data_IF_639143387563
#
_entry.id   IF_639143387563
#
_cell.length_a   1.000
_cell.length_b   1.000
_cell.length_c   1.000
_cell.angle_alpha   90.00
_cell.angle_beta   90.00
_cell.angle_gamma   90.00
#
_symmetry.space_group_name_H-M   'P 1'
#
loop_
_entity.id
_entity.type
_entity.pdbx_description
1 polymer ?
#
# COMPACT_ATOMS: atom_id res chain seq x y z
N UNK A 1 33.44 -36.53 21.43
CA UNK A 1 34.40 -35.78 22.49
C UNK A 1 33.75 -34.01 21.59
N UNK A 2 33.25 -33.67 22.91
CA UNK A 2 32.36 -32.17 22.73
C UNK A 2 33.54 -30.90 22.12
N UNK A 3 33.28 -30.61 21.01
CA UNK A 3 33.98 -29.48 20.80
C UNK A 3 33.73 -27.90 21.04
N UNK A 4 34.77 -27.69 22.27
CA UNK A 4 34.65 -26.74 22.80
C UNK A 4 34.69 -25.19 21.85
N UNK A 5 33.74 -24.89 22.17
CA UNK A 5 33.24 -23.11 21.75
C UNK A 5 34.17 -22.35 22.05
N UNK A 6 35.38 -22.03 22.79
CA UNK A 6 35.97 -21.11 23.49
C UNK A 6 37.13 -20.64 22.52
N UNK A 7 36.82 -19.77 22.36
CA UNK A 7 38.43 -18.75 21.45
C UNK A 7 38.62 -18.90 20.20
N UNK A 8 37.34 -18.25 19.34
CA UNK A 8 37.44 -18.09 17.62
C UNK A 8 38.30 -16.22 18.81
N UNK A 9 39.59 -15.85 18.90
CA UNK A 9 39.93 -14.28 19.57
C UNK A 9 39.08 -13.19 17.71
N UNK A 10 38.79 -12.64 18.75
CA UNK A 10 37.91 -11.99 17.42
C UNK A 10 38.85 -10.85 17.17
N UNK A 11 39.52 -11.15 15.91
CA UNK A 11 40.44 -10.54 15.35
C UNK A 11 40.21 -9.63 14.50
N UNK A 12 38.52 -9.04 14.87
CA UNK A 12 38.27 -7.58 13.99
C UNK A 12 38.75 -6.72 15.07
N UNK A 13 39.19 -5.36 13.72
CA UNK A 13 39.72 -4.03 14.31
C UNK A 13 38.46 -3.44 15.18
N UNK A 14 38.54 -2.90 16.25
CA UNK A 14 37.33 -2.26 17.31
C UNK A 14 36.55 -1.06 16.28
N UNK A 15 37.49 -0.96 14.98
CA UNK A 15 36.14 -0.11 14.22
C UNK A 15 34.92 -0.69 13.19
N UNK A 16 35.28 -2.15 13.37
CA UNK A 16 34.36 -3.53 12.77
C UNK A 16 33.18 -4.03 13.72
N UNK A 17 32.24 -3.43 14.31
CA UNK A 17 31.67 -3.82 14.39
C UNK A 17 30.44 -4.68 14.04
N UNK A 18 30.49 -5.62 13.72
CA UNK A 18 29.73 -6.69 12.80
C UNK A 18 28.20 -7.31 13.52
N UNK A 19 28.50 -7.00 14.96
CA UNK A 19 27.15 -7.26 15.80
C UNK A 19 25.71 -6.33 15.51
N UNK A 20 26.34 -5.29 15.15
CA UNK A 20 25.54 -3.91 14.91
C UNK A 20 24.65 -3.79 13.19
N UNK A 21 25.51 -4.86 12.80
CA UNK A 21 25.09 -4.91 11.28
C UNK A 21 23.73 -5.75 10.99
N UNK A 22 22.91 -5.43 10.42
CA UNK A 22 21.37 -6.01 10.47
C UNK A 22 22.18 -7.17 8.73
N UNK A 23 22.30 -8.71 9.41
CA UNK A 23 22.39 -9.73 8.84
C UNK A 23 21.14 -9.62 7.25
N UNK A 24 21.52 -10.18 6.43
CA UNK A 24 20.47 -10.22 5.37
C UNK A 24 21.27 -11.71 4.29
N UNK A 25 20.30 -12.63 4.73
CA UNK A 25 19.97 -13.84 3.76
C UNK A 25 20.18 -13.47 2.00
N UNK A 26 21.37 -13.89 1.67
CA UNK A 26 21.45 -13.39 -0.31
C UNK A 26 21.67 -15.16 -0.81
N UNK A 27 20.68 -14.97 -1.62
CA UNK A 27 20.14 -16.74 -2.15
C UNK A 27 18.93 -15.99 -3.20
N UNK A 28 19.09 -17.40 -4.03
CA UNK A 28 17.49 -17.49 -4.83
C UNK A 28 16.19 -17.29 -4.47
N UNK A 29 16.24 -17.87 -3.55
CA UNK A 29 14.73 -17.61 -2.78
C UNK A 29 14.52 -16.11 -2.27
N UNK A 30 14.77 -15.72 -2.70
CA UNK A 30 14.29 -13.66 -2.17
C UNK A 30 13.10 -13.63 -2.68
N UNK A 31 12.07 -13.58 -1.69
CA UNK A 31 10.87 -12.80 -1.79
C UNK A 31 11.34 -11.63 -2.07
N UNK A 32 10.70 -11.03 -2.88
CA UNK A 32 11.54 -9.37 -3.42
C UNK A 32 11.29 -8.38 -1.95
N UNK A 33 12.22 -7.64 -1.51
CA UNK A 33 11.52 -6.90 -0.75
C UNK A 33 9.97 -6.31 -0.30
N UNK A 34 9.40 -6.49 0.37
CA UNK A 34 7.91 -6.55 0.25
C UNK A 34 7.54 -5.43 -0.39
N UNK A 35 6.29 -5.03 -1.26
CA UNK A 35 5.51 -3.94 -1.90
C UNK A 35 5.79 -3.59 -3.28
N UNK A 36 4.84 -3.82 -4.26
CA UNK A 36 5.48 -3.17 -5.84
C UNK A 36 5.42 -1.72 -5.38
N UNK A 37 6.82 -1.46 -5.96
CA UNK A 37 7.28 -0.02 -5.70
C UNK A 37 6.52 0.75 -6.45
N UNK A 38 5.61 1.50 -6.83
CA UNK A 38 4.97 2.27 -7.21
C UNK A 38 5.87 4.04 -6.90
N UNK A 39 6.25 4.46 -8.58
CA UNK A 39 6.56 5.90 -8.81
C UNK A 39 5.58 7.08 -8.79
N UNK A 40 5.70 7.93 -7.76
CA UNK A 40 4.89 9.10 -8.32
C UNK A 40 5.45 9.98 -9.18
N UNK A 41 4.88 11.02 -9.46
CA UNK A 41 5.38 12.03 -10.09
C UNK A 41 5.90 13.24 -9.22
N UNK A 42 6.45 14.04 -9.78
CA UNK A 42 7.44 14.84 -9.09
C UNK A 42 6.37 16.16 -7.98
N UNK A 43 5.86 16.88 -8.63
CA UNK A 43 4.42 17.10 -8.46
C UNK A 43 3.72 16.57 -6.74
N UNK A 44 3.07 15.38 -7.33
CA UNK A 44 2.14 14.97 -6.65
C UNK A 44 3.08 14.20 -5.58
N UNK A 45 4.53 14.09 -5.72
CA UNK A 45 5.35 13.60 -4.58
C UNK A 45 5.73 15.04 -3.45
N UNK A 46 5.60 16.08 -3.77
CA UNK A 46 6.09 17.54 -3.13
C UNK A 46 4.74 17.64 -2.45
N UNK A 47 3.14 17.53 -2.79
CA UNK A 47 2.49 17.52 -2.26
C UNK A 47 2.11 16.43 -1.15
N UNK A 48 2.31 15.20 -1.51
CA UNK A 48 2.38 14.27 -0.40
C UNK A 48 3.51 13.53 0.12
N UNK A 49 4.04 13.93 1.61
CA UNK A 49 5.10 13.61 2.35
C UNK A 49 5.24 12.38 2.94
N UNK A 50 4.27 11.45 2.21
CA UNK A 50 4.31 9.78 2.72
C UNK A 50 3.17 9.27 2.11
N UNK A 51 3.28 7.52 1.69
CA UNK A 51 2.47 6.74 1.26
C UNK A 51 0.86 6.74 1.90
N UNK A 52 1.59 7.00 3.11
CA UNK A 52 -0.27 7.08 4.02
C UNK A 52 -1.20 8.33 3.59
N UNK A 53 -0.26 9.66 3.56
CA UNK A 53 -1.03 10.18 2.83
C UNK A 53 -1.59 10.04 1.62
N UNK A 54 -1.05 9.61 0.66
CA UNK A 54 -1.58 9.20 -0.68
C UNK A 54 -2.75 8.35 -0.57
N UNK A 55 -2.66 6.94 0.08
CA UNK A 55 -2.90 6.05 0.73
C UNK A 55 -4.81 6.62 0.86
N UNK A 56 -4.75 7.44 1.90
CA UNK A 56 -6.00 8.11 2.57
C UNK A 56 -6.62 9.33 1.42
N UNK A 57 -6.20 9.70 0.74
CA UNK A 57 -6.58 10.99 -0.08
C UNK A 57 -7.10 9.65 -1.53
N UNK A 58 -6.66 8.42 -1.92
CA UNK A 58 -7.15 7.63 -2.99
C UNK A 58 -8.44 6.86 -2.20
N UNK A 59 -8.38 6.44 -1.21
CA UNK A 59 -9.71 6.05 -0.27
C UNK A 59 -10.85 6.85 0.20
N UNK A 60 -10.31 8.15 0.60
CA UNK A 60 -11.87 9.20 0.60
C UNK A 60 -12.20 9.46 -1.18
N UNK A 61 -11.22 9.39 -1.76
CA UNK A 61 -11.99 9.61 -3.54
C UNK A 61 -12.96 8.15 -3.62
N UNK A 62 -12.64 7.47 -3.29
CA UNK A 62 -13.14 5.97 -3.75
C UNK A 62 -14.37 6.08 -2.89
N UNK A 63 -14.37 6.79 -1.96
CA UNK A 63 -15.72 6.83 -0.88
C UNK A 63 -16.90 7.39 -2.04
N UNK A 64 -15.86 9.12 -1.95
CA UNK A 64 -17.02 9.79 -2.69
C UNK A 64 -17.19 9.46 -4.00
N UNK A 65 -17.09 8.65 -4.69
CA UNK A 65 -16.88 8.10 -5.74
C UNK A 65 -18.68 7.51 -5.74
N UNK A 66 -18.28 5.92 -4.79
CA UNK A 66 -19.31 5.13 -4.23
C UNK A 66 -20.55 6.06 -3.71
N UNK A 67 -20.79 6.58 -2.88
CA UNK A 67 -21.63 7.72 -2.77
C UNK A 67 -22.52 8.34 -3.62
N UNK A 68 -21.70 8.92 -5.03
CA UNK A 68 -22.05 9.75 -6.23
C UNK A 68 -23.00 8.50 -7.20
N UNK A 69 -22.52 7.60 -7.01
CA UNK A 69 -22.64 6.14 -7.70
C UNK A 69 -24.28 5.51 -7.35
N UNK A 70 -24.56 5.64 -6.03
CA UNK A 70 -25.86 5.34 -5.26
C UNK A 70 -26.51 6.14 -5.66
N UNK A 71 -26.52 7.46 -5.74
CA UNK A 71 -27.42 8.35 -5.79
C UNK A 71 -27.89 8.83 -7.37
N UNK A 72 -27.08 7.84 -8.40
CA UNK A 72 -27.51 8.17 -9.65
C UNK A 72 -28.48 7.05 -10.19
N UNK A 73 -28.72 6.01 -9.51
CA UNK A 73 -29.26 4.77 -9.13
C UNK A 73 -30.49 4.80 -8.86
N UNK A 74 -31.12 6.01 -8.21
CA UNK A 74 -32.27 6.72 -7.70
C UNK A 74 -33.38 7.20 -8.84
N UNK A 75 -32.74 7.74 -9.24
CA UNK A 75 -33.64 8.82 -10.76
C UNK A 75 -33.92 8.17 -12.02
N UNK A 76 -34.03 6.86 -11.59
CA UNK A 76 -34.52 6.39 -13.33
C UNK A 76 -36.26 5.13 -13.20
N UNK A 77 -36.62 5.45 -11.98
CA UNK A 77 -37.89 4.83 -11.53
C UNK A 77 -39.20 5.53 -11.31
N UNK A 78 -38.98 6.45 -12.21
CA UNK A 78 -40.59 7.41 -11.73
C UNK A 78 -41.19 8.14 -12.78
N UNK A 79 -40.99 7.40 -14.30
CA UNK A 79 -41.69 8.20 -15.19
C UNK A 79 -43.07 7.21 -15.87
N UNK A 80 -42.86 6.57 -15.70
CA UNK A 80 -44.31 5.79 -16.09
C UNK A 80 -45.58 4.95 -15.36
N UNK A 81 -45.97 5.62 -14.53
CA UNK A 81 -47.38 5.71 -13.86
C UNK A 81 -48.48 7.44 -14.23
N UNK A 82 -48.63 7.62 -15.23
CA UNK A 82 -49.43 9.27 -15.02
C UNK A 82 -50.03 8.83 -16.50
N UNK A 83 -50.01 7.90 -17.38
CA UNK A 83 -50.54 7.87 -18.92
C UNK A 83 -51.80 6.62 -19.09
N UNK A 84 -52.83 5.98 -18.47
CA UNK A 84 -53.48 5.28 -18.88
C UNK A 84 -54.74 5.48 -18.10
N UNK A 85 -55.18 7.08 -17.62
CA UNK A 85 -56.99 7.05 -17.43
C UNK A 85 -57.38 8.35 -18.41
N UNK A 86 -56.88 8.32 -19.57
CA UNK A 86 -57.78 9.31 -20.12
C UNK A 86 -58.08 8.85 -21.72
N UNK A 87 -58.73 8.08 -22.09
CA UNK A 87 -59.66 8.47 -23.29
C UNK A 87 -60.12 7.30 -24.06
N UNK A 88 -61.73 7.40 -23.56
CA UNK A 88 -63.02 6.81 -25.06
C UNK A 88 -62.75 5.82 -25.59
#
# INVERSE_FOLDING_TARGET
MRKDRSKMEDELQPEYDLKSLKVRKLGKNRKSFGSTIVRLEPDVAQMFPSADAVNEALRLLIRVMRDSQASSSTAQNRTTLEQTDKSF
#
